data_IF_363679614143
#
_entry.id   IF_363679614143
#
_cell.length_a   1.000
_cell.length_b   1.000
_cell.length_c   1.000
_cell.angle_alpha   90.00
_cell.angle_beta   90.00
_cell.angle_gamma   90.00
#
_symmetry.space_group_name_H-M   'P 1'
#
loop_
_entity.id
_entity.type
_entity.pdbx_description
1 polymer ?
#
# COMPACT_ATOMS: atom_id res chain seq x y z
N UNK A 1 -4.73 -54.22 1.52
CA UNK A 1 -4.05 -53.37 1.30
C UNK A 1 -4.70 -51.99 0.08
N UNK A 2 -6.04 -51.69 0.42
CA UNK A 2 -6.88 -50.80 -0.53
C UNK A 2 -6.78 -49.70 0.18
N UNK A 3 -6.93 -49.43 1.45
CA UNK A 3 -7.73 -48.43 2.65
C UNK A 3 -6.30 -47.64 2.69
N UNK A 4 -4.93 -47.94 2.84
CA UNK A 4 -3.55 -47.41 2.62
C UNK A 4 -3.33 -46.17 1.54
N UNK A 5 -4.29 -46.57 0.64
CA UNK A 5 -3.46 -45.19 -0.97
C UNK A 5 -4.60 -44.06 -0.57
N UNK A 6 -5.56 -44.76 -0.06
CA UNK A 6 -6.69 -43.29 -0.14
C UNK A 6 -6.39 -42.58 0.99
N UNK A 7 -5.37 -42.93 1.83
CA UNK A 7 -5.57 -41.82 2.91
C UNK A 7 -4.03 -41.12 2.71
N UNK A 8 -3.25 -41.43 1.95
CA UNK A 8 -2.02 -40.79 1.56
C UNK A 8 -2.53 -39.77 0.23
N UNK A 9 -3.50 -39.78 -0.56
CA UNK A 9 -4.00 -38.91 -1.20
C UNK A 9 -4.98 -37.92 -0.79
N UNK A 10 -5.53 -37.95 0.16
CA UNK A 10 -6.19 -37.08 0.58
C UNK A 10 -5.40 -35.80 1.59
N UNK A 11 -4.18 -36.49 1.86
CA UNK A 11 -3.21 -35.49 2.92
C UNK A 11 -2.46 -34.76 1.89
N UNK A 12 -2.07 -35.56 1.01
CA UNK A 12 -1.71 -34.60 -0.54
C UNK A 12 -2.30 -33.48 -1.07
N UNK A 13 -3.91 -33.59 -1.32
CA UNK A 13 -4.73 -32.51 -1.59
C UNK A 13 -5.06 -31.66 -0.61
N UNK A 14 -4.77 -31.55 0.56
CA UNK A 14 -5.19 -30.23 1.86
C UNK A 14 -3.62 -29.62 1.55
N UNK A 15 -2.66 -30.36 1.38
CA UNK A 15 -1.98 -29.51 1.29
C UNK A 15 -1.47 -28.45 0.34
N UNK A 16 -2.65 -28.72 -0.86
CA UNK A 16 -2.90 -28.21 -1.74
C UNK A 16 -3.44 -26.86 -1.75
N UNK A 17 -4.69 -26.49 -0.19
CA UNK A 17 -5.42 -26.01 0.00
C UNK A 17 -5.27 -24.88 1.01
N UNK A 18 -3.74 -24.98 1.54
CA UNK A 18 -3.00 -23.77 2.41
C UNK A 18 -2.60 -22.87 1.61
N UNK A 19 -3.22 -22.64 0.51
CA UNK A 19 -2.96 -21.46 -0.38
C UNK A 19 -2.89 -20.33 0.85
N UNK A 20 -1.15 -19.56 0.13
CA UNK A 20 -1.16 -18.83 0.90
C UNK A 20 -1.67 -17.41 1.16
N UNK A 21 -2.92 -17.54 1.59
CA UNK A 21 -3.81 -16.12 1.62
C UNK A 21 -3.43 -14.95 2.22
N UNK A 22 -2.52 -14.64 1.35
CA UNK A 22 -1.83 -12.81 1.56
C UNK A 22 -3.42 -12.43 2.02
N UNK A 23 -3.90 -12.15 3.25
CA UNK A 23 -4.91 -11.39 3.21
C UNK A 23 -4.61 -10.48 3.07
N UNK A 24 -6.02 -9.58 2.06
CA UNK A 24 -5.73 -8.34 1.00
C UNK A 24 -6.97 -7.98 2.72
N UNK A 25 -6.20 -6.85 2.69
CA UNK A 25 -6.46 -5.12 3.79
C UNK A 25 -7.49 -5.52 2.78
N UNK A 26 -8.90 -4.95 2.57
CA UNK A 26 -9.69 -4.53 1.95
C UNK A 26 -10.09 -2.52 2.57
N UNK A 27 -9.97 -1.61 2.23
CA UNK A 27 -10.01 -0.36 2.44
C UNK A 27 -11.07 -0.53 3.63
N UNK A 28 -11.01 -0.12 4.68
CA UNK A 28 -12.30 0.21 5.97
C UNK A 28 -13.37 0.92 5.04
N UNK A 29 -14.56 0.82 5.43
CA UNK A 29 -16.01 1.28 5.24
C UNK A 29 -15.88 2.53 6.03
N UNK A 30 -16.22 3.35 5.23
CA UNK A 30 -16.40 4.40 6.74
C UNK A 30 -17.81 4.96 7.20
N UNK A 31 -17.21 4.12 8.44
CA UNK A 31 -18.70 4.79 9.49
C UNK A 31 -18.77 5.58 10.03
N UNK A 32 -19.59 6.79 9.35
CA UNK A 32 -19.95 8.00 10.08
C UNK A 32 -19.75 8.29 11.74
N UNK A 33 -20.72 7.46 12.19
CA UNK A 33 -20.56 7.19 13.80
C UNK A 33 -19.18 7.05 14.36
N UNK A 34 -18.35 6.71 13.98
CA UNK A 34 -17.10 6.23 14.29
C UNK A 34 -15.58 7.75 14.27
N UNK A 35 -16.43 8.71 13.54
CA UNK A 35 -15.99 9.71 13.12
C UNK A 35 -15.95 11.08 14.26
N UNK A 36 -16.98 10.79 15.40
CA UNK A 36 -16.95 10.93 16.97
C UNK A 36 -15.75 11.28 17.44
N UNK A 37 -14.79 10.02 17.70
CA UNK A 37 -13.52 9.89 18.05
C UNK A 37 -12.36 9.89 17.03
N UNK A 38 -12.35 9.99 15.72
CA UNK A 38 -11.32 9.62 15.07
C UNK A 38 -11.28 10.14 13.59
N UNK A 39 -10.28 10.41 13.06
CA UNK A 39 -10.53 11.08 11.50
C UNK A 39 -10.10 10.28 10.79
N UNK A 40 -10.39 10.04 9.32
CA UNK A 40 -10.33 9.60 8.14
C UNK A 40 -8.96 10.29 7.28
N UNK A 41 -8.30 9.39 7.36
CA UNK A 41 -7.45 9.39 6.31
C UNK A 41 -7.44 8.72 5.14
N UNK A 42 -7.25 9.59 3.89
CA UNK A 42 -7.01 9.40 2.74
C UNK A 42 -6.25 9.56 1.89
N UNK A 43 -5.96 8.52 0.68
CA UNK A 43 -5.16 9.19 -0.25
C UNK A 43 -5.23 7.85 -1.56
N UNK A 44 -4.70 8.19 -2.60
CA UNK A 44 -4.21 6.81 -3.59
C UNK A 44 -3.10 6.81 -3.53
N UNK A 45 -2.74 5.33 -4.05
CA UNK A 45 -1.26 4.88 -5.17
C UNK A 45 -1.54 4.81 -6.58
N UNK A 46 -0.60 5.01 -7.57
CA UNK A 46 -0.81 5.70 -8.52
C UNK A 46 0.60 4.66 -9.18
N UNK A 47 0.56 4.34 -10.51
CA UNK A 47 0.81 3.82 -11.41
C UNK A 47 1.03 4.48 -13.07
N UNK A 48 1.96 4.20 -13.61
CA UNK A 48 2.35 4.57 -15.42
C UNK A 48 1.45 3.01 -15.78
N UNK A 49 0.58 3.66 -17.14
CA UNK A 49 0.16 2.12 -17.39
C UNK A 49 1.35 1.46 -18.46
N UNK A 50 0.74 0.12 -18.78
CA UNK A 50 2.38 -0.67 -19.63
C UNK A 50 2.04 -1.98 -18.56
N UNK A 51 3.42 -2.69 -19.31
CA UNK A 51 3.96 -4.01 -18.19
C UNK A 51 4.98 -3.81 -17.67
N UNK A 52 5.19 -2.67 -17.28
CA UNK A 52 6.52 -2.82 -16.37
C UNK A 52 6.19 -1.63 -15.27
N UNK A 53 5.46 -2.59 -14.50
CA UNK A 53 4.81 -1.55 -13.36
C UNK A 53 5.22 -2.38 -11.84
N UNK A 54 5.02 -1.36 -10.65
CA UNK A 54 5.17 -2.53 -9.42
C UNK A 54 3.77 -2.57 -9.40
N UNK A 55 3.62 -4.20 -8.45
CA UNK A 55 2.15 -4.96 -8.65
C UNK A 55 1.83 -5.06 -6.84
N UNK A 56 2.29 -4.53 -5.87
CA UNK A 56 2.55 -4.34 -4.55
C UNK A 56 2.88 -3.23 -3.77
N UNK A 57 2.15 -2.08 -3.26
CA UNK A 57 2.92 -0.78 -2.84
C UNK A 57 2.33 -1.04 -1.45
N UNK A 58 3.20 -0.62 -0.42
CA UNK A 58 2.92 -0.38 0.99
C UNK A 58 3.20 1.12 1.64
N UNK A 59 2.93 1.42 2.64
CA UNK A 59 3.75 2.56 3.72
C UNK A 59 3.35 2.31 5.29
N UNK A 60 4.09 2.58 6.27
CA UNK A 60 3.66 2.38 7.67
C UNK A 60 3.34 3.88 7.88
N UNK A 61 1.53 3.91 8.65
CA UNK A 61 1.83 4.82 9.62
C UNK A 61 2.07 4.46 10.83
N UNK A 62 3.10 5.26 11.62
CA UNK A 62 3.83 4.93 12.78
C UNK A 62 3.28 6.26 13.89
N UNK A 63 2.72 6.01 15.00
CA UNK A 63 2.67 7.19 16.02
C UNK A 63 4.08 6.99 16.93
N UNK A 64 4.32 8.58 17.45
CA UNK A 64 5.47 8.21 18.36
C UNK A 64 4.97 7.29 19.75
N UNK A 65 3.86 7.28 19.75
CA UNK A 65 3.27 6.26 21.34
C UNK A 65 2.49 4.60 20.59
N UNK A 66 3.33 3.89 19.89
CA UNK A 66 2.97 3.09 19.03
C UNK A 66 2.09 1.93 20.10
N UNK A 67 2.08 2.24 21.08
CA UNK A 67 1.35 0.79 22.19
C UNK A 67 -0.16 1.50 22.02
N UNK A 68 -0.11 2.80 21.82
CA UNK A 68 -1.69 3.47 21.89
C UNK A 68 -2.58 3.10 20.97
N UNK A 69 -2.08 3.32 19.49
CA UNK A 69 -2.86 2.86 18.34
C UNK A 69 -2.71 1.81 18.14
N UNK A 70 -1.82 0.27 18.58
CA UNK A 70 -2.17 -1.26 18.70
C UNK A 70 -3.44 -1.92 19.75
N UNK A 71 -3.66 -0.97 20.80
CA UNK A 71 -5.02 -1.38 21.53
C UNK A 71 -6.26 -0.73 21.18
N UNK A 72 -6.24 0.98 20.53
CA UNK A 72 -7.66 1.29 20.09
C UNK A 72 -7.77 0.02 18.78
N UNK A 73 -6.74 -0.20 17.89
CA UNK A 73 -6.85 -1.43 16.68
C UNK A 73 -7.27 -2.49 17.01
N UNK A 74 -6.62 -3.14 17.99
CA UNK A 74 -7.02 -4.34 18.74
C UNK A 74 -8.51 -4.56 19.37
N UNK A 75 -8.92 -3.30 19.95
CA UNK A 75 -10.16 -3.21 20.59
C UNK A 75 -11.44 -2.96 19.38
N UNK A 76 -11.30 -2.26 18.09
CA UNK A 76 -12.26 -2.28 16.78
C UNK A 76 -12.33 -4.30 16.50
N UNK A 77 -11.55 -4.60 16.35
CA UNK A 77 -11.11 -6.57 15.93
C UNK A 77 -10.94 -6.39 14.68
N UNK A 78 -9.88 -4.88 14.06
CA UNK A 78 -9.36 -4.47 13.25
C UNK A 78 -8.10 -4.89 13.09
N UNK A 79 -7.85 -6.11 12.16
CA UNK A 79 -6.31 -6.53 12.35
C UNK A 79 -5.21 -5.82 11.84
N UNK A 80 -4.38 -4.85 12.78
CA UNK A 80 -3.47 -4.03 12.18
C UNK A 80 -2.84 -4.41 11.12
N UNK A 81 -3.01 -3.98 9.54
CA UNK A 81 -2.06 -4.27 9.11
C UNK A 81 -2.10 -2.88 8.02
N UNK A 82 -2.22 -1.63 8.73
CA UNK A 82 -1.95 -0.78 7.92
C UNK A 82 -0.50 0.00 7.51
N UNK A 83 0.59 -1.10 7.94
CA UNK A 83 1.90 -1.27 8.15
C UNK A 83 2.71 -2.08 8.17
N UNK A 84 2.40 -3.50 7.18
CA UNK A 84 3.02 -4.79 7.16
C UNK A 84 2.71 -5.54 6.08
N UNK A 85 1.43 -5.31 5.48
CA UNK A 85 0.85 -6.13 4.34
C UNK A 85 1.22 -4.79 3.44
N UNK A 86 1.74 -5.77 1.99
CA UNK A 86 1.49 -4.90 1.08
C UNK A 86 0.00 -4.86 0.39
N UNK A 87 -0.16 -3.79 0.08
CA UNK A 87 -1.73 -3.43 -0.40
C UNK A 87 -1.55 -3.83 -2.06
N UNK A 88 -2.44 -4.80 -2.00
CA UNK A 88 -2.65 -4.96 -3.18
C UNK A 88 -3.46 -3.75 -4.60
N UNK A 89 -3.17 -3.73 -5.24
CA UNK A 89 -3.48 -2.32 -6.40
C UNK A 89 -5.30 -3.59 -6.83
N UNK A 90 -6.15 -2.99 -6.36
CA UNK A 90 -7.30 -2.94 -7.12
C UNK A 90 -7.52 -2.39 -8.23
N UNK A 91 -7.37 -1.60 -8.72
CA UNK A 91 -7.10 -0.43 -9.64
C UNK A 91 -8.76 0.36 -9.91
N UNK A 92 -8.78 1.01 -8.94
CA UNK A 92 -10.01 1.73 -8.46
C UNK A 92 -10.38 2.87 -9.41
N UNK A 93 -8.84 3.11 -10.14
CA UNK A 93 -9.42 3.91 -11.62
C UNK A 93 -8.07 3.94 -12.67
N UNK A 94 -8.72 4.47 -13.51
CA UNK A 94 -7.78 4.44 -15.05
C UNK A 94 -7.42 5.87 -15.62
N UNK A 95 -7.21 6.58 -15.08
CA UNK A 95 -6.92 8.06 -15.75
C UNK A 95 -5.33 8.64 -16.46
N UNK A 96 -5.95 9.17 -17.85
CA UNK A 96 -5.38 9.39 -18.66
C UNK A 96 -3.52 8.49 -19.11
N UNK A 97 -2.51 8.38 -18.10
CA UNK A 97 -1.44 7.71 -18.72
C UNK A 97 -1.17 6.53 -17.08
N UNK A 98 -2.02 6.93 -16.36
CA UNK A 98 -2.16 6.21 -15.06
C UNK A 98 -2.97 5.34 -14.89
N UNK A 99 -3.09 4.40 -13.54
CA UNK A 99 -4.01 3.47 -13.38
C UNK A 99 -3.68 3.43 -11.84
N UNK A 100 -4.41 3.15 -10.87
CA UNK A 100 -4.21 3.26 -9.58
C UNK A 100 -5.35 2.81 -8.36
N UNK A 101 -5.00 2.83 -6.82
CA UNK A 101 -6.24 2.32 -6.04
C UNK A 101 -6.64 3.67 -5.25
N UNK A 102 -7.70 4.10 -4.44
CA UNK A 102 -8.15 5.24 -3.54
C UNK A 102 -7.92 3.88 -2.22
N UNK A 103 -7.49 5.06 -1.43
CA UNK A 103 -7.41 4.38 0.00
C UNK A 103 -8.03 5.31 1.04
N UNK A 104 -8.60 4.35 2.02
CA UNK A 104 -8.89 4.82 3.21
C UNK A 104 -8.82 4.60 4.79
N UNK A 105 -8.16 5.03 6.10
CA UNK A 105 -8.51 4.61 7.00
C UNK A 105 -8.50 5.32 7.96
N UNK A 106 -9.72 5.09 9.41
CA UNK A 106 -9.86 5.53 10.20
C UNK A 106 -8.97 5.72 11.56
N UNK A 107 -8.72 6.52 11.68
CA UNK A 107 -7.31 6.90 13.10
C UNK A 107 -7.86 7.66 14.06
N UNK A 108 -7.43 7.24 15.52
CA UNK A 108 -7.98 8.29 16.40
C UNK A 108 -7.09 9.44 16.27
N UNK A 109 -7.57 10.48 17.26
CA UNK A 109 -7.15 12.01 16.92
C UNK A 109 -5.68 11.39 17.47
N UNK A 110 -4.38 12.77 17.01
CA UNK A 110 -3.28 13.03 17.34
C UNK A 110 -2.46 13.42 16.63
N UNK A 111 -0.79 12.54 16.72
CA UNK A 111 -0.24 12.90 15.58
C UNK A 111 0.58 11.53 15.18
N UNK A 112 0.93 11.61 14.04
CA UNK A 112 1.25 10.34 13.05
C UNK A 112 2.45 10.44 12.08
N UNK A 113 3.10 9.83 11.71
CA UNK A 113 4.19 9.81 10.65
C UNK A 113 3.89 8.60 9.73
N UNK A 114 3.52 9.20 8.55
CA UNK A 114 3.86 8.35 7.46
C UNK A 114 5.39 8.02 6.78
N UNK A 115 5.74 6.56 7.08
CA UNK A 115 6.95 6.17 6.39
C UNK A 115 7.22 5.21 5.68
N UNK A 116 8.62 4.49 5.92
CA UNK A 116 8.84 3.26 5.01
C UNK A 116 7.83 2.33 3.69
N UNK A 117 8.30 3.47 2.73
CA UNK A 117 7.55 3.25 1.51
C UNK A 117 8.22 1.91 0.91
N UNK A 118 7.33 0.56 0.67
CA UNK A 118 7.52 0.02 -0.07
C UNK A 118 6.68 -0.25 -1.59
N UNK A 119 7.61 -0.46 -2.65
CA UNK A 119 7.45 -0.82 -3.85
C UNK A 119 7.46 -2.34 -4.37
N UNK A 120 6.66 -3.12 -4.46
CA UNK A 120 6.97 -4.97 -4.38
C UNK A 120 6.59 -5.10 -5.90
N UNK A 121 7.48 -6.16 -6.32
CA UNK A 121 7.31 -7.02 -7.56
C UNK A 121 7.46 -8.39 -7.36
N UNK A 122 6.81 -9.44 -7.05
CA UNK A 122 6.66 -10.66 -6.54
C UNK A 122 7.13 -10.62 -5.64
N UNK A 123 8.27 -11.15 -5.02
CA UNK A 123 8.56 -11.87 -3.88
C UNK A 123 9.30 -10.66 -3.04
N UNK A 124 9.46 -9.95 -3.52
CA UNK A 124 10.07 -8.51 -2.85
C UNK A 124 10.01 -7.22 -3.42
N UNK A 125 10.20 -6.05 -2.77
CA UNK A 125 10.43 -4.84 -3.06
C UNK A 125 11.43 -4.12 -3.09
N UNK A 126 11.34 -2.25 -3.64
CA UNK A 126 12.25 -1.59 -3.12
C UNK A 126 11.65 -1.12 -1.81
N UNK A 127 12.58 -0.25 -1.19
CA UNK A 127 12.35 0.12 0.16
C UNK A 127 12.77 1.90 0.36
N UNK A 128 12.21 2.62 0.80
CA UNK A 128 12.67 3.51 1.20
C UNK A 128 12.05 4.79 2.23
N UNK A 129 12.61 5.25 3.25
CA UNK A 129 12.18 5.84 4.00
C UNK A 129 12.20 7.37 3.99
N UNK A 130 10.83 8.15 3.90
CA UNK A 130 10.39 9.54 3.86
C UNK A 130 9.25 9.63 4.98
N UNK A 131 10.23 10.32 6.15
CA UNK A 131 9.00 10.86 7.29
C UNK A 131 8.06 11.98 6.91
N UNK A 132 6.55 11.44 6.43
CA UNK A 132 5.78 12.84 6.40
C UNK A 132 4.62 12.82 7.97
N UNK A 133 5.02 14.06 8.84
CA UNK A 133 4.23 14.22 9.80
C UNK A 133 2.67 14.58 9.17
N UNK A 134 1.84 14.23 9.73
CA UNK A 134 0.53 14.31 10.01
C UNK A 134 -0.21 14.55 11.25
N UNK A 135 -1.05 15.42 11.26
CA UNK A 135 -1.74 15.65 12.84
C UNK A 135 -2.96 16.02 11.83
N UNK A 136 -4.16 15.54 13.11
CA UNK A 136 -5.22 14.74 13.06
C UNK A 136 -6.35 15.03 14.57
N UNK A 137 -7.65 15.66 14.01
CA UNK A 137 -8.55 15.91 14.83
C UNK A 137 -9.92 14.81 14.90
N UNK A 138 -10.65 14.71 16.00
CA UNK A 138 -11.73 13.76 15.88
C UNK A 138 -12.83 14.98 14.87
N UNK A 139 -13.16 14.16 13.38
CA UNK A 139 -13.72 14.20 13.00
C UNK A 139 -12.91 15.38 11.65
N UNK A 140 -11.76 15.09 11.57
CA UNK A 140 -11.04 15.61 10.81
C UNK A 140 -11.15 14.22 9.14
N UNK A 141 -11.39 15.08 8.07
CA UNK A 141 -10.79 14.29 6.71
C UNK A 141 -9.67 14.33 5.97
N UNK A 142 -8.19 14.20 6.09
CA UNK A 142 -7.40 14.34 5.39
C UNK A 142 -6.77 13.57 4.06
N UNK A 143 -6.16 14.32 3.45
CA UNK A 143 -5.81 13.60 2.20
C UNK A 143 -4.44 13.92 2.45
N UNK A 144 -3.79 12.71 1.86
CA UNK A 144 -2.07 13.21 2.29
C UNK A 144 -1.32 12.69 0.70
N UNK A 145 -2.25 12.60 -0.45
CA UNK A 145 -1.68 12.65 -1.38
C UNK A 145 -1.39 11.36 -2.35
N UNK A 146 -1.62 11.52 -3.75
CA UNK A 146 -1.40 10.27 -4.48
C UNK A 146 0.43 9.87 -4.53
N UNK A 147 0.61 8.73 -3.99
CA UNK A 147 1.70 7.71 -4.16
C UNK A 147 1.67 7.22 -5.60
N UNK A 148 2.47 7.46 -5.74
CA UNK A 148 2.89 7.33 -7.04
C UNK A 148 3.79 6.62 -7.47
N UNK A 149 4.63 5.58 -7.50
CA UNK A 149 5.60 4.55 -8.22
C UNK A 149 6.06 4.21 -9.10
N UNK A 150 7.02 4.79 -9.41
CA UNK A 150 7.59 4.97 -11.22
C UNK A 150 9.00 4.47 -11.32
N UNK A 151 9.33 2.84 -11.89
CA UNK A 151 10.30 2.25 -12.22
C UNK A 151 11.36 3.06 -12.84
N UNK A 152 12.50 2.99 -12.05
CA UNK A 152 13.72 3.13 -12.85
C UNK A 152 14.39 1.93 -13.52
N UNK A 153 14.35 1.97 -14.72
CA UNK A 153 14.60 0.67 -15.95
C UNK A 153 16.28 1.29 -16.21
N UNK A 154 16.76 0.05 -16.41
CA UNK A 154 18.18 -0.11 -16.86
C UNK A 154 17.65 -1.22 -17.82
N UNK A 155 18.66 -0.92 -19.18
CA UNK A 155 18.85 -2.05 -20.44
C UNK A 155 19.66 -3.17 -19.41
N UNK A 156 18.90 -4.44 -19.72
CA UNK A 156 20.37 -5.84 -19.38
C UNK A 156 21.44 -5.98 -19.80
N UNK A 157 22.22 -6.22 -18.98
CA UNK A 157 23.77 -5.91 -19.58
C UNK A 157 24.20 -7.60 -20.67
N UNK A 158 23.34 -8.08 -20.56
CA UNK A 158 23.24 -9.46 -21.16
C UNK A 158 22.22 -9.11 -22.59
N UNK A 159 21.34 -8.49 -22.77
CA UNK A 159 19.44 -8.88 -22.99
C UNK A 159 19.70 -6.82 -23.54
N UNK A 160 19.99 -6.65 -25.02
CA UNK A 160 19.90 -5.12 -25.27
C UNK A 160 18.68 -4.62 -25.31
N UNK A 161 17.34 -5.72 -25.83
CA UNK A 161 16.00 -5.85 -25.69
C UNK A 161 15.43 -6.04 -24.60
N UNK A 162 16.16 -6.27 -23.39
CA UNK A 162 15.04 -6.26 -21.59
C UNK A 162 15.76 -5.27 -21.25
N UNK A 163 14.71 -4.47 -20.48
CA UNK A 163 14.65 -3.86 -19.32
C UNK A 163 14.84 -4.21 -18.02
N UNK A 164 15.23 -4.24 -17.23
CA UNK A 164 15.39 -4.53 -15.87
C UNK A 164 14.61 -3.26 -14.71
N UNK A 165 13.78 -3.41 -13.92
CA UNK A 165 13.45 -2.23 -13.16
C UNK A 165 14.69 -2.71 -11.99
N UNK A 166 15.16 -1.74 -11.73
CA UNK A 166 16.78 -1.31 -10.89
C UNK A 166 16.43 -0.52 -9.23
N UNK A 167 15.42 0.12 -9.66
CA UNK A 167 14.77 0.85 -7.98
C UNK A 167 13.71 1.62 -8.93
N UNK A 168 13.00 2.35 -7.88
CA UNK A 168 11.57 3.27 -8.26
C UNK A 168 11.86 4.09 -7.69
N UNK A 169 11.32 5.04 -8.38
CA UNK A 169 11.14 6.84 -7.51
C UNK A 169 9.40 7.04 -7.02
N UNK A 170 9.63 6.95 -5.69
CA UNK A 170 8.40 7.60 -5.33
C UNK A 170 8.09 9.42 -4.87
N UNK A 171 6.54 9.31 -6.03
CA UNK A 171 6.64 10.80 -6.20
C UNK A 171 5.26 11.11 -5.33
N UNK A 172 4.74 11.89 -4.17
CA UNK A 172 3.64 12.02 -3.62
C UNK A 172 3.24 13.95 -4.29
N UNK A 173 2.23 13.56 -4.40
CA UNK A 173 1.45 14.71 -5.41
C UNK A 173 0.12 15.29 -4.85
N UNK A 174 -0.36 15.93 -5.10
CA UNK A 174 -2.10 16.54 -4.77
C UNK A 174 -2.38 16.16 -6.21
N UNK A 175 -3.80 15.01 -5.93
CA UNK A 175 -4.69 14.46 -7.30
C UNK A 175 -5.64 14.87 -6.35
N UNK A 176 -6.37 15.44 -5.70
CA UNK A 176 -7.85 15.18 -4.78
C UNK A 176 -8.68 15.62 -5.76
N UNK A 177 -8.35 16.53 -6.59
CA UNK A 177 -9.37 16.55 -7.71
C UNK A 177 -9.87 15.51 -8.54
N UNK A 178 -9.15 14.34 -8.75
CA UNK A 178 -8.97 13.30 -9.64
C UNK A 178 -9.55 12.47 -8.92
N UNK A 179 -9.32 12.17 -7.68
CA UNK A 179 -9.22 11.46 -6.64
C UNK A 179 -10.71 11.16 -5.83
N UNK A 180 -11.23 12.37 -5.86
CA UNK A 180 -12.43 12.95 -4.96
C UNK A 180 -13.86 12.39 -5.60
N UNK A 181 -13.68 12.65 -7.15
CA UNK A 181 -14.48 11.24 -8.11
C UNK A 181 -15.07 10.33 -7.36
N UNK A 182 -13.43 9.40 -7.55
CA UNK A 182 -13.32 7.96 -6.88
C UNK A 182 -13.89 7.60 -5.45
N UNK A 183 -13.21 8.76 -4.72
CA UNK A 183 -13.72 8.59 -2.92
C UNK A 183 -15.37 8.88 -3.36
N UNK A 184 -15.99 9.90 -3.93
CA UNK A 184 -17.50 9.47 -3.52
C UNK A 184 -17.88 8.54 -3.98
N UNK A 185 -17.56 8.13 -5.18
CA UNK A 185 -18.13 6.86 -6.15
C UNK A 185 -17.89 5.81 -5.00
N UNK A 186 -17.08 5.34 -4.54
CA UNK A 186 -16.80 4.20 -4.01
C UNK A 186 -17.12 4.31 -2.03
N UNK A 187 -17.26 4.98 -1.83
CA UNK A 187 -17.81 5.14 -0.23
C UNK A 187 -18.90 5.70 0.14
N UNK A 188 -19.86 6.44 -0.95
CA UNK A 188 -20.97 6.89 -1.20
C UNK A 188 -21.23 7.58 0.38
N UNK A 189 -20.46 8.56 0.48
CA UNK A 189 -20.82 9.45 1.23
C UNK A 189 -20.89 10.99 1.14
N UNK A 190 -22.64 11.22 1.64
CA UNK A 190 -22.95 12.19 0.82
C UNK A 190 -22.45 13.54 1.57
N UNK A 191 -21.97 13.30 2.85
CA UNK A 191 -21.14 14.42 3.50
C UNK A 191 -19.82 14.91 3.19
N UNK A 192 -19.27 13.94 2.18
CA UNK A 192 -17.68 13.62 1.30
C UNK A 192 -17.72 15.27 0.60
N UNK A 193 -17.80 16.40 1.18
CA UNK A 193 -17.87 17.39 0.36
C UNK A 193 -16.08 17.70 0.01
N UNK A 194 -15.40 18.31 -0.56
CA UNK A 194 -14.34 18.32 -1.44
C UNK A 194 -13.66 19.84 -0.23
N UNK A 195 -14.31 20.58 0.04
CA UNK A 195 -14.12 21.78 0.59
C UNK A 195 -13.78 21.77 2.18
N UNK A 196 -14.23 20.46 2.59
CA UNK A 196 -13.99 19.85 3.99
C UNK A 196 -12.51 18.49 4.06
N UNK A 197 -12.34 18.34 3.16
CA UNK A 197 -11.20 17.79 2.92
C UNK A 197 -9.80 18.46 3.14
N UNK A 198 -9.18 18.46 4.57
CA UNK A 198 -7.74 18.84 4.55
C UNK A 198 -6.44 18.36 4.01
N UNK A 199 -6.08 19.30 3.28
CA UNK A 199 -4.95 18.80 2.26
C UNK A 199 -3.85 19.07 2.97
N UNK A 200 -2.80 17.71 2.79
CA UNK A 200 -1.69 17.68 3.74
C UNK A 200 -0.48 17.12 2.78
N UNK A 201 -0.55 17.66 1.58
CA UNK A 201 0.18 17.04 0.54
C UNK A 201 1.71 17.56 0.43
N UNK A 202 2.76 17.82 0.89
CA UNK A 202 4.00 18.07 0.77
C UNK A 202 4.71 17.17 -0.83
N UNK A 203 4.40 18.35 -1.82
CA UNK A 203 4.97 17.31 -3.26
C UNK A 203 6.54 17.02 -2.76
N UNK A 204 6.86 15.73 -3.26
CA UNK A 204 7.95 15.14 -2.83
C UNK A 204 8.08 13.89 -3.84
N UNK A 205 9.76 13.77 -4.34
CA UNK A 205 10.37 12.85 -5.09
C UNK A 205 11.24 12.38 -4.32
N UNK A 206 11.32 10.98 -4.49
CA UNK A 206 12.61 10.20 -3.64
C UNK A 206 13.03 8.85 -4.52
N UNK A 207 13.83 8.43 -4.17
CA UNK A 207 14.39 6.75 -4.37
C UNK A 207 14.22 5.76 -3.59
N UNK A 208 13.51 4.95 -3.53
CA UNK A 208 13.30 3.62 -3.34
C UNK A 208 14.58 2.58 -3.49
N UNK A 209 15.36 2.46 -2.60
CA UNK A 209 16.54 1.67 -2.91
C UNK A 209 16.90 0.69 -3.03
N UNK A 210 17.85 -0.11 -2.79
CA UNK A 210 17.61 -1.46 -3.41
C UNK A 210 17.09 -2.41 -3.15
N UNK A 211 16.41 -3.98 -3.78
CA UNK A 211 15.55 -4.95 -3.88
C UNK A 211 15.73 -5.42 -2.52
N UNK A 212 14.82 -6.04 -2.15
CA UNK A 212 14.72 -6.92 -1.13
C UNK A 212 13.97 -7.91 -0.98
N UNK A 213 14.20 -8.96 -0.97
CA UNK A 213 13.52 -10.01 -1.02
C UNK A 213 12.70 -10.59 0.22
N UNK A 214 11.25 -11.32 0.48
CA UNK A 214 10.61 -11.07 2.00
C UNK A 214 11.24 -12.28 1.77
N UNK A 215 12.38 -12.81 2.69
CA UNK A 215 13.00 -14.19 2.89
C UNK A 215 14.74 -14.15 3.00
N UNK A 216 15.28 -14.07 3.53
CA UNK A 216 16.85 -14.03 3.40
C UNK A 216 17.26 -13.25 2.61
N UNK A 217 18.96 -12.55 2.90
CA UNK A 217 19.59 -11.78 1.77
C UNK A 217 19.97 -12.91 1.14
N UNK A 218 19.13 -12.89 -0.22
CA UNK A 218 20.06 -14.33 -1.47
C UNK A 218 21.11 -13.46 -1.70
N UNK A 219 22.45 -13.35 -1.43
CA UNK A 219 23.81 -12.82 -2.20
C UNK A 219 23.38 -13.33 -3.52
N UNK A 220 23.19 -11.86 -4.09
CA UNK A 220 23.65 -12.15 -5.60
C UNK A 220 25.00 -11.93 -5.91
N UNK A 221 25.68 -13.32 -6.01
CA UNK A 221 26.84 -13.60 -6.93
C UNK A 221 26.45 -12.91 -7.85
N UNK A 222 26.94 -11.40 -8.13
CA UNK A 222 27.51 -10.88 -9.07
C UNK A 222 28.78 -10.86 -9.78
N UNK A 223 29.14 -12.23 -10.63
CA UNK A 223 30.12 -12.32 -11.09
C UNK A 223 30.77 -11.40 -11.32
N UNK A 224 31.67 -10.76 -10.92
CA UNK A 224 32.60 -9.95 -10.88
C UNK A 224 33.72 -9.92 -12.21
N UNK A 225 33.58 -9.57 -13.55
CA UNK A 225 34.38 -10.02 -14.35
C UNK A 225 35.71 -9.46 -14.19
#
# INVERSE_FOLDING_TARGET
>A
MKSFKICVLISIVMLFISGCASSKSEFALIDKSKMTNEALIIGSFSRNLGNNYIHKTSFDIVTLNHDFVKRVFDAAGETLSLANNPYSFENDFVYETSQGSIFSTMIPEGTYYITNYLAGKGSGGFIGNYEQKVSVKAGDIVYIGDIKFEPILRTHPLYDNKKNIVSTNCIISNQLDRDFNYFKNKYKIDSFKKENIKVLVEEKKFNLGAFQTNGSPFIIFVPTL
#
